data_IF_363782696197
#
_entry.id   IF_363782696197
#
_cell.length_a   1.000
_cell.length_b   1.000
_cell.length_c   1.000
_cell.angle_alpha   90.00
_cell.angle_beta   90.00
_cell.angle_gamma   90.00
#
_symmetry.space_group_name_H-M   'P 1'
#
loop_
_entity.id
_entity.type
_entity.pdbx_description
1 polymer ?
#
# COMPACT_ATOMS: atom_id res chain seq x y z
N UNK A 1 5.10 -59.64 -17.31
CA UNK A 1 4.46 -59.67 -15.74
C UNK A 1 2.98 -59.52 -15.74
N UNK A 2 2.41 -60.34 -15.52
CA UNK A 2 0.57 -60.53 -15.53
C UNK A 2 0.51 -59.39 -15.08
N UNK A 3 -0.56 -59.05 -15.12
CA UNK A 3 -1.37 -57.76 -14.55
C UNK A 3 -2.03 -58.81 -13.31
N UNK A 4 -1.83 -58.72 -12.32
CA UNK A 4 -2.39 -59.30 -10.91
C UNK A 4 -4.00 -59.01 -11.04
N UNK A 5 -4.75 -60.30 -11.06
CA UNK A 5 -5.79 -60.85 -11.32
C UNK A 5 -6.59 -59.80 -10.54
N UNK A 6 -7.10 -57.89 -11.01
CA UNK A 6 -8.04 -57.42 -10.17
C UNK A 6 -9.12 -57.85 -9.96
N UNK A 7 -10.03 -58.37 -10.76
CA UNK A 7 -11.80 -58.44 -10.69
C UNK A 7 -11.66 -59.36 -12.02
N UNK A 8 -12.36 -60.89 -12.37
CA UNK A 8 -12.51 -61.39 -13.32
C UNK A 8 -13.74 -60.03 -14.47
N UNK A 9 -14.26 -59.67 -13.52
CA UNK A 9 -15.63 -58.68 -14.31
C UNK A 9 -15.51 -57.72 -14.95
N UNK A 10 -13.47 -57.61 -14.69
CA UNK A 10 -13.07 -56.72 -15.52
C UNK A 10 -12.28 -56.60 -16.44
N UNK A 11 -12.48 -56.36 -17.76
CA UNK A 11 -11.77 -56.85 -19.21
C UNK A 11 -10.27 -56.04 -19.12
N UNK A 12 -10.24 -54.42 -18.27
CA UNK A 12 -9.19 -53.76 -18.53
C UNK A 12 -9.05 -52.54 -17.87
N UNK A 13 -7.58 -52.62 -16.97
CA UNK A 13 -7.87 -51.57 -15.95
C UNK A 13 -7.15 -50.81 -17.22
N UNK A 14 -7.02 -49.37 -16.56
CA UNK A 14 -6.54 -48.11 -17.16
C UNK A 14 -5.52 -47.32 -15.58
N UNK A 15 -4.79 -47.03 -15.49
CA UNK A 15 -3.64 -46.58 -14.61
C UNK A 15 -3.22 -45.26 -15.25
N UNK A 16 -3.54 -44.34 -14.52
CA UNK A 16 -2.80 -42.94 -14.95
C UNK A 16 -1.87 -42.63 -14.62
N UNK A 17 -0.95 -42.85 -14.82
CA UNK A 17 0.67 -42.48 -14.44
C UNK A 17 0.86 -41.46 -13.64
N UNK A 18 1.45 -41.25 -12.40
CA UNK A 18 1.85 -40.05 -11.32
C UNK A 18 3.13 -39.63 -10.85
N UNK A 19 3.67 -38.95 -10.89
CA UNK A 19 4.92 -38.17 -10.78
C UNK A 19 4.92 -37.80 -9.19
N UNK A 20 4.20 -37.92 -8.50
CA UNK A 20 4.40 -37.49 -7.08
C UNK A 20 3.44 -38.43 -5.93
N UNK A 21 4.05 -38.35 -4.58
CA UNK A 21 3.04 -39.22 -3.51
C UNK A 21 1.55 -38.68 -3.38
N UNK A 22 1.16 -39.87 -3.25
CA UNK A 22 -0.51 -39.36 -3.12
C UNK A 22 -1.07 -40.66 -2.16
N UNK A 23 -2.14 -40.36 -1.15
CA UNK A 23 -2.80 -40.96 -0.14
C UNK A 23 -3.77 -41.84 -0.37
N UNK A 24 -4.60 -41.27 -1.38
CA UNK A 24 -5.72 -41.69 -2.48
C UNK A 24 -5.90 -41.65 -3.75
N UNK A 25 -7.18 -41.88 -4.59
CA UNK A 25 -7.63 -42.00 -5.64
C UNK A 25 -8.87 -42.24 -5.94
N UNK A 26 -9.59 -41.22 -7.40
CA UNK A 26 -10.64 -41.53 -7.65
C UNK A 26 -10.84 -42.53 -8.94
N UNK A 27 -11.81 -43.19 -9.22
CA UNK A 27 -11.92 -44.46 -9.73
C UNK A 27 -13.10 -44.79 -10.37
N UNK A 28 -13.21 -44.69 -11.69
CA UNK A 28 -14.60 -44.87 -12.36
C UNK A 28 -14.82 -47.03 -13.29
N UNK A 29 -15.73 -46.85 -13.00
CA UNK A 29 -15.80 -48.32 -13.97
C UNK A 29 -17.06 -47.76 -14.65
N UNK A 30 -16.90 -48.45 -16.29
CA UNK A 30 -17.80 -48.33 -16.86
C UNK A 30 -18.58 -49.65 -17.51
N UNK A 31 -19.06 -49.67 -17.30
CA UNK A 31 -20.16 -51.26 -18.33
C UNK A 31 -20.07 -50.82 -19.45
N UNK A 32 -19.37 -51.70 -20.57
CA UNK A 32 -18.78 -51.69 -21.50
C UNK A 32 -20.06 -52.17 -22.59
N UNK A 33 -21.38 -52.96 -22.36
CA UNK A 33 -22.46 -53.53 -22.32
C UNK A 33 -23.55 -52.20 -22.87
N UNK A 34 -23.94 -51.64 -21.61
CA UNK A 34 -24.83 -50.66 -21.93
C UNK A 34 -24.29 -49.40 -21.71
N UNK A 35 -23.24 -48.66 -21.36
CA UNK A 35 -22.78 -47.45 -20.99
C UNK A 35 -22.82 -47.06 -19.72
N UNK A 36 -23.26 -48.11 -18.94
CA UNK A 36 -24.03 -47.18 -17.19
C UNK A 36 -22.08 -47.23 -16.69
N UNK A 37 -22.36 -46.13 -15.44
CA UNK A 37 -20.88 -46.09 -15.20
C UNK A 37 -21.16 -46.33 -13.53
N UNK A 38 -19.88 -46.28 -12.33
CA UNK A 38 -19.53 -45.76 -11.55
C UNK A 38 -18.29 -45.39 -10.87
N UNK A 39 -18.53 -44.05 -10.30
CA UNK A 39 -17.42 -43.60 -10.20
C UNK A 39 -17.07 -43.84 -8.44
N UNK A 40 -16.03 -43.77 -7.88
CA UNK A 40 -15.80 -43.47 -6.64
C UNK A 40 -14.53 -43.52 -6.15
N UNK A 41 -14.16 -43.17 -4.48
CA UNK A 41 -12.63 -42.73 -4.25
C UNK A 41 -12.09 -43.68 -3.47
N UNK A 42 -11.53 -44.15 -3.06
CA UNK A 42 -10.53 -45.01 -2.42
C UNK A 42 -8.98 -44.47 -1.53
N UNK A 43 -8.55 -44.95 -0.56
CA UNK A 43 -7.67 -44.13 0.23
C UNK A 43 -6.88 -45.22 0.17
N UNK A 44 -5.39 -45.49 -0.30
CA UNK A 44 -4.62 -46.38 -0.59
C UNK A 44 -3.75 -46.57 -1.89
N UNK A 45 -3.59 -47.42 -2.36
CA UNK A 45 -2.73 -47.60 -4.04
C UNK A 45 -3.82 -48.21 -4.87
N UNK A 46 -4.03 -48.21 -5.80
CA UNK A 46 -4.38 -48.93 -7.13
C UNK A 46 -4.38 -50.56 -6.72
N UNK A 47 -5.47 -51.18 -6.84
CA UNK A 47 -5.13 -52.81 -7.02
C UNK A 47 -4.71 -53.22 -6.04
N UNK A 48 -4.79 -52.89 -4.28
CA UNK A 48 -4.39 -52.69 -3.15
C UNK A 48 -5.29 -53.91 -2.54
N UNK A 49 -6.36 -54.30 -3.10
CA UNK A 49 -7.41 -55.51 -2.93
C UNK A 49 -8.69 -54.92 -2.57
N UNK A 50 -9.18 -53.16 -2.40
CA UNK A 50 -10.12 -52.93 -2.38
C UNK A 50 -10.77 -52.81 -3.77
N UNK A 51 -12.11 -52.84 -4.31
CA UNK A 51 -13.10 -53.11 -5.23
C UNK A 51 -13.84 -52.02 -5.45
N UNK A 52 -14.88 -51.97 -4.40
CA UNK A 52 -15.95 -50.76 -4.40
C UNK A 52 -16.81 -50.80 -3.64
N UNK A 53 -17.80 -49.71 -3.06
CA UNK A 53 -18.45 -49.46 -2.06
C UNK A 53 -19.80 -49.18 -2.27
N UNK A 54 -20.36 -49.54 -3.69
CA UNK A 54 -21.59 -49.42 -4.31
C UNK A 54 -22.39 -50.76 -3.51
N UNK A 55 -23.59 -50.03 -3.16
CA UNK A 55 -24.74 -50.37 -2.61
C UNK A 55 -25.69 -50.83 -3.48
N UNK A 56 -25.78 -50.48 -4.86
CA UNK A 56 -26.71 -51.06 -6.35
C UNK A 56 -26.31 -52.02 -6.37
N UNK A 57 -27.68 -52.84 -6.37
CA UNK A 57 -27.83 -54.25 -6.49
C UNK A 57 -27.46 -54.90 -7.56
N UNK A 58 -28.62 -53.84 -9.27
CA UNK A 58 -27.29 -54.12 -10.47
C UNK A 58 -25.69 -54.28 -10.85
N UNK A 59 -25.35 -53.31 -9.77
CA UNK A 59 -24.08 -53.59 -10.33
C UNK A 59 -22.91 -54.37 -9.09
N UNK A 60 -23.21 -55.07 -7.90
CA UNK A 60 -23.16 -55.59 -7.28
C UNK A 60 -22.83 -57.24 -7.92
N UNK A 61 -24.15 -57.35 -8.58
CA UNK A 61 -24.19 -58.53 -9.20
C UNK A 61 -23.37 -58.84 -10.44
N UNK A 62 -23.56 -57.68 -11.20
CA UNK A 62 -22.66 -57.52 -11.99
C UNK A 62 -20.77 -57.83 -11.90
N UNK A 63 -20.70 -57.02 -10.92
CA UNK A 63 -18.88 -57.06 -10.54
C UNK A 63 -18.63 -58.61 -9.72
N UNK A 64 -19.49 -59.07 -9.42
CA UNK A 64 -19.18 -60.47 -8.38
C UNK A 64 -19.59 -61.63 -9.73
N UNK A 65 -20.13 -61.43 -10.79
CA UNK A 65 -19.96 -62.82 -12.26
C UNK A 65 -18.25 -62.19 -12.39
N UNK A 66 -18.38 -63.89 -13.65
CA UNK A 66 -17.16 -64.34 -13.68
C UNK A 66 -17.32 -63.11 -15.33
N UNK A 67 -18.25 -62.79 -16.00
CA UNK A 67 -18.09 -61.77 -17.30
C UNK A 67 -17.15 -60.21 -17.47
N UNK A 68 -16.05 -60.87 -18.07
CA UNK A 68 -15.39 -59.60 -17.89
C UNK A 68 -16.59 -58.05 -18.96
N UNK A 69 -17.35 -57.75 -18.28
CA UNK A 69 -17.90 -56.52 -18.51
C UNK A 69 -17.60 -55.20 -18.04
N UNK A 70 -16.70 -54.61 -17.34
CA UNK A 70 -16.58 -53.55 -17.03
C UNK A 70 -14.85 -52.93 -17.70
N UNK A 71 -14.58 -51.50 -18.13
CA UNK A 71 -13.67 -50.82 -17.85
C UNK A 71 -13.51 -50.07 -16.14
N UNK A 72 -12.33 -50.79 -15.71
CA UNK A 72 -12.32 -49.96 -14.57
C UNK A 72 -11.03 -48.80 -14.79
N UNK A 73 -11.31 -47.52 -14.41
CA UNK A 73 -10.39 -46.82 -15.29
C UNK A 73 -9.97 -45.41 -13.39
N UNK A 74 -8.66 -45.44 -13.29
CA UNK A 74 -8.27 -44.24 -12.27
C UNK A 74 -7.83 -43.16 -12.91
N UNK A 75 -8.83 -42.45 -12.20
CA UNK A 75 -9.17 -40.81 -13.39
C UNK A 75 -8.20 -39.79 -12.79
N UNK A 76 -7.98 -39.60 -11.19
CA UNK A 76 -6.68 -39.24 -10.50
C UNK A 76 -6.24 -39.58 -9.10
N UNK A 77 -5.22 -38.74 -8.73
CA UNK A 77 -4.64 -39.31 -7.48
C UNK A 77 -4.47 -37.81 -6.76
N UNK A 78 -4.50 -37.99 -5.48
CA UNK A 78 -3.83 -37.24 -4.80
C UNK A 78 -4.35 -37.60 -3.04
N UNK A 79 -4.24 -36.36 -2.44
CA UNK A 79 -4.72 -36.62 -0.77
C UNK A 79 -6.01 -36.85 -0.33
N UNK A 80 -6.32 -37.84 0.20
CA UNK A 80 -7.71 -38.25 0.63
C UNK A 80 -8.86 -37.69 0.43
N UNK A 81 -8.60 -35.89 1.34
CA UNK A 81 -9.68 -35.10 1.20
C UNK A 81 -9.94 -34.74 0.12
N UNK A 82 -8.70 -34.08 -1.11
CA UNK A 82 -8.89 -33.86 -2.45
C UNK A 82 -9.75 -34.94 -3.37
N UNK A 83 -9.67 -36.01 -3.03
CA UNK A 83 -10.41 -37.19 -4.21
C UNK A 83 -11.61 -37.67 -3.42
N UNK A 84 -11.83 -37.45 -2.42
CA UNK A 84 -13.51 -37.09 -1.81
C UNK A 84 -14.14 -36.17 -2.41
N UNK A 85 -13.71 -35.32 -2.38
CA UNK A 85 -14.28 -33.57 -2.58
C UNK A 85 -14.25 -33.79 -4.42
N UNK A 86 -13.36 -34.31 -5.14
CA UNK A 86 -13.42 -34.34 -6.98
C UNK A 86 -14.44 -35.52 -6.78
N UNK A 87 -14.63 -36.42 -6.40
CA UNK A 87 -15.90 -37.59 -6.25
C UNK A 87 -17.23 -37.17 -6.46
N UNK A 88 -17.45 -36.66 -5.02
CA UNK A 88 -18.82 -35.80 -5.08
C UNK A 88 -19.03 -34.52 -6.29
N UNK A 89 -17.92 -33.78 -6.79
CA UNK A 89 -18.01 -32.85 -7.94
C UNK A 89 -18.29 -33.70 -9.16
N UNK A 90 -17.69 -34.49 -9.26
CA UNK A 90 -18.15 -35.51 -10.88
C UNK A 90 -19.61 -36.19 -10.41
N UNK A 91 -19.91 -36.37 -9.50
CA UNK A 91 -21.36 -37.54 -8.99
C UNK A 91 -22.51 -36.07 -9.16
N UNK A 92 -22.04 -34.86 -8.28
CA UNK A 92 -22.91 -34.19 -8.44
C UNK A 92 -23.26 -33.01 -9.58
N UNK A 93 -22.16 -33.02 -10.64
CA UNK A 93 -22.14 -32.41 -11.97
C UNK A 93 -22.93 -33.02 -12.72
N UNK A 94 -22.81 -34.49 -12.76
CA UNK A 94 -23.48 -35.55 -13.48
C UNK A 94 -24.84 -36.11 -13.34
N UNK A 95 -25.45 -35.52 -11.86
CA UNK A 95 -26.43 -35.68 -11.44
C UNK A 95 -26.92 -37.42 -10.89
N UNK A 96 -25.77 -37.94 -10.21
CA UNK A 96 -25.21 -39.28 -10.36
C UNK A 96 -26.95 -39.96 -9.85
N UNK A 97 -27.69 -39.50 -8.66
CA UNK A 97 -28.30 -40.43 -8.01
C UNK A 97 -30.20 -40.23 -8.80
N UNK A 98 -29.68 -39.30 -9.90
CA UNK A 98 -30.96 -39.15 -10.29
C UNK A 98 -30.88 -39.37 -12.23
N UNK A 99 -29.37 -40.12 -12.46
CA UNK A 99 -29.27 -40.83 -13.95
C UNK A 99 -28.98 -42.06 -13.83
N UNK A 100 -30.23 -42.24 -14.90
CA UNK A 100 -30.78 -43.65 -15.21
C UNK A 100 -29.17 -44.24 -15.78
N UNK A 101 -28.36 -43.48 -15.96
CA UNK A 101 -27.06 -44.10 -16.82
C UNK A 101 -25.68 -44.57 -15.32
N UNK A 102 -26.34 -44.21 -14.15
CA UNK A 102 -25.32 -43.71 -13.23
C UNK A 102 -25.70 -45.38 -12.36
N UNK A 103 -24.72 -46.13 -11.67
CA UNK A 103 -24.70 -46.78 -10.80
C UNK A 103 -24.67 -46.33 -9.15
N UNK A 104 -24.53 -45.08 -9.39
CA UNK A 104 -24.60 -44.17 -8.34
C UNK A 104 -25.50 -43.81 -7.42
N UNK A 105 -25.86 -44.54 -6.18
CA UNK A 105 -27.37 -44.18 -5.77
C UNK A 105 -27.37 -42.59 -4.85
N UNK A 106 -26.12 -42.12 -4.91
CA UNK A 106 -26.02 -40.88 -3.86
C UNK A 106 -25.16 -40.16 -4.75
N UNK A 107 -25.48 -38.52 -4.88
CA UNK A 107 -24.09 -37.60 -5.21
C UNK A 107 -22.85 -37.80 -4.14
N UNK A 108 -22.40 -38.96 -3.74
CA UNK A 108 -21.67 -38.08 -2.51
C UNK A 108 -22.27 -37.07 -1.70
N UNK A 109 -21.24 -37.05 -0.34
CA UNK A 109 -20.90 -36.24 0.89
C UNK A 109 -19.95 -35.39 0.63
N UNK A 110 -19.81 -33.57 0.39
CA UNK A 110 -18.58 -32.86 0.43
C UNK A 110 -17.90 -33.15 1.61
N UNK A 111 -16.77 -33.40 1.88
CA UNK A 111 -16.00 -33.38 3.50
C UNK A 111 -15.05 -32.30 3.98
N UNK A 112 -14.99 -31.48 2.77
CA UNK A 112 -14.43 -30.01 2.85
C UNK A 112 -15.24 -28.91 1.95
N UNK A 113 -15.63 -27.99 2.65
CA UNK A 113 -16.34 -27.00 1.88
C UNK A 113 -15.70 -25.98 0.95
N UNK A 114 -15.60 -26.33 -0.23
CA UNK A 114 -15.00 -25.74 -1.42
C UNK A 114 -15.88 -24.10 -1.93
N UNK A 115 -15.16 -23.39 -2.04
CA UNK A 115 -16.09 -22.26 -2.80
C UNK A 115 -15.73 -22.17 -4.24
N UNK A 116 -17.09 -21.80 -4.62
CA UNK A 116 -17.11 -22.01 -6.21
C UNK A 116 -16.62 -20.73 -7.11
N UNK A 117 -15.21 -20.42 -6.91
CA UNK A 117 -14.88 -19.39 -7.65
C UNK A 117 -15.24 -18.59 -8.98
N UNK A 118 -15.49 -19.83 -9.98
CA UNK A 118 -16.26 -19.60 -11.02
C UNK A 118 -17.62 -18.45 -10.76
N UNK A 119 -18.34 -18.62 -9.85
CA UNK A 119 -19.62 -18.01 -9.47
C UNK A 119 -19.69 -17.08 -9.13
N UNK A 120 -18.05 -17.10 -8.74
CA UNK A 120 -18.21 -16.06 -7.58
C UNK A 120 -17.63 -14.18 -8.43
N UNK A 121 -16.64 -15.02 -9.85
CA UNK A 121 -16.19 -14.38 -10.53
C UNK A 121 -17.28 -13.38 -11.72
N UNK A 122 -18.16 -14.79 -12.09
CA UNK A 122 -19.36 -14.28 -12.71
C UNK A 122 -20.40 -12.85 -12.33
N UNK A 123 -20.79 -13.61 -10.54
CA UNK A 123 -21.21 -12.57 -9.81
C UNK A 123 -20.63 -11.27 -10.42
N UNK A 124 -19.48 -11.28 -9.24
CA UNK A 124 -18.81 -10.01 -9.63
C UNK A 124 -18.74 -9.23 -11.09
N UNK A 125 -18.60 -9.23 -11.84
CA UNK A 125 -18.77 -9.43 -13.59
C UNK A 125 -19.77 -8.81 -13.80
N UNK A 126 -21.22 -9.09 -12.84
CA UNK A 126 -22.28 -8.86 -13.27
C UNK A 126 -22.07 -7.73 -12.28
N UNK A 127 -22.08 -7.71 -11.39
CA UNK A 127 -22.02 -6.12 -10.57
C UNK A 127 -21.21 -5.34 -11.04
N UNK A 128 -20.31 -5.53 -11.61
CA UNK A 128 -19.30 -4.26 -12.65
C UNK A 128 -20.06 -3.88 -13.59
N UNK A 129 -20.87 -4.61 -14.64
CA UNK A 129 -21.59 -4.19 -15.35
C UNK A 129 -22.93 -3.69 -15.27
N UNK A 130 -23.27 -3.68 -14.05
CA UNK A 130 -24.96 -3.53 -13.44
C UNK A 130 -25.55 -2.16 -14.07
N UNK A 131 -26.42 -2.38 -14.38
CA UNK A 131 -27.51 -0.90 -15.09
C UNK A 131 -26.56 -1.12 -16.95
N UNK A 132 -25.96 -2.29 -17.25
CA UNK A 132 -25.76 -2.60 -18.71
C UNK A 132 -26.42 -3.86 -19.21
N UNK A 133 -26.40 -4.21 -20.28
CA UNK A 133 -26.24 -5.70 -21.28
C UNK A 133 -25.33 -6.49 -20.37
N UNK A 134 -25.80 -7.92 -19.69
CA UNK A 134 -25.09 -8.67 -19.00
C UNK A 134 -24.89 -8.73 -17.31
N UNK A 135 -25.40 -7.25 -17.05
CA UNK A 135 -24.89 -7.21 -15.49
C UNK A 135 -26.10 -6.72 -14.90
N UNK A 136 -26.06 -7.03 -13.64
CA UNK A 136 -27.17 -6.68 -12.48
C UNK A 136 -27.95 -5.43 -12.83
N UNK A 137 -29.36 -5.39 -12.70
CA UNK A 137 -30.58 -4.54 -12.13
C UNK A 137 -29.83 -3.57 -11.40
N UNK A 138 -30.13 -2.46 -11.96
CA UNK A 138 -29.86 -0.92 -10.87
C UNK A 138 -31.59 -0.68 -10.56
N UNK A 139 -31.46 -0.82 -9.36
CA UNK A 139 -33.18 0.05 -8.86
C UNK A 139 -32.67 1.58 -7.64
N UNK A 140 -33.68 2.49 -7.77
CA UNK A 140 -33.28 3.57 -7.34
C UNK A 140 -34.52 3.59 -5.98
N UNK A 141 -33.65 3.53 -4.99
CA UNK A 141 -34.93 2.96 -3.25
C UNK A 141 -33.98 4.24 -2.50
N UNK A 142 -35.58 4.82 -1.85
CA UNK A 142 -35.61 4.99 -0.66
C UNK A 142 -34.55 4.55 0.30
N UNK A 143 -33.32 5.41 0.60
CA UNK A 143 -32.04 4.98 1.70
C UNK A 143 -32.68 4.46 3.08
N UNK A 144 -33.42 5.36 3.54
CA UNK A 144 -33.94 5.49 4.98
C UNK A 144 -34.65 3.91 5.22
N UNK A 145 -35.63 3.93 4.08
CA UNK A 145 -36.36 2.51 4.29
C UNK A 145 -35.55 1.21 3.38
N UNK A 146 -34.53 1.28 3.10
CA UNK A 146 -33.83 0.47 2.40
C UNK A 146 -32.73 0.10 3.65
N UNK A 147 -32.30 1.26 4.44
CA UNK A 147 -31.02 1.13 5.74
C UNK A 147 -31.89 0.26 7.03
N UNK A 148 -33.10 0.35 7.34
CA UNK A 148 -34.19 0.44 8.01
C UNK A 148 -34.43 -1.40 7.85
N UNK A 149 -34.70 -1.72 6.53
CA UNK A 149 -35.18 -3.49 6.35
C UNK A 149 -33.72 -3.74 5.97
N UNK A 150 -32.67 -3.47 5.61
CA UNK A 150 -31.22 -4.46 5.63
C UNK A 150 -30.62 -4.96 6.57
N UNK A 151 -30.02 -5.75 6.51
CA UNK A 151 -28.52 -6.31 7.25
C UNK A 151 -27.46 -5.87 6.79
N UNK A 152 -26.28 -5.43 7.46
CA UNK A 152 -25.07 -5.31 6.80
C UNK A 152 -24.39 -6.61 6.83
N UNK A 153 -23.78 -7.10 5.51
CA UNK A 153 -22.90 -8.38 5.92
C UNK A 153 -21.52 -8.41 5.84
N UNK A 154 -20.89 -7.10 6.12
CA UNK A 154 -19.73 -6.49 6.42
C UNK A 154 -18.79 -7.29 7.58
N UNK A 155 -17.41 -7.77 7.00
CA UNK A 155 -16.48 -8.73 7.24
C UNK A 155 -15.38 -7.47 7.60
N UNK A 156 -14.96 -6.72 8.28
CA UNK A 156 -14.31 -6.01 9.12
C UNK A 156 -13.99 -6.17 10.59
N UNK A 157 -12.37 -6.29 10.94
CA UNK A 157 -11.99 -6.32 12.18
C UNK A 157 -12.38 -4.79 13.37
N UNK A 158 -12.43 -3.41 12.39
CA UNK A 158 -12.36 -2.32 12.94
C UNK A 158 -13.88 -1.75 11.90
N UNK A 159 -14.92 -1.87 13.28
CA UNK A 159 -16.47 -1.33 13.15
C UNK A 159 -16.12 -0.22 11.70
N UNK A 160 -17.33 0.23 11.75
CA UNK A 160 -17.76 1.77 10.73
C UNK A 160 -16.50 2.62 10.81
N UNK A 161 -15.98 2.58 9.70
CA UNK A 161 -15.16 4.28 9.61
C UNK A 161 -15.62 5.17 9.62
N UNK A 162 -16.53 5.84 10.64
CA UNK A 162 -17.14 7.09 10.92
C UNK A 162 -16.73 8.22 10.37
N UNK A 163 -15.28 8.58 10.15
CA UNK A 163 -15.02 9.61 9.43
C UNK A 163 -15.04 9.58 8.14
N UNK A 164 -15.06 8.28 7.71
CA UNK A 164 -15.76 8.15 5.63
C UNK A 164 -17.01 8.38 5.66
N UNK A 165 -17.80 7.48 6.45
CA UNK A 165 -18.91 8.22 6.58
C UNK A 165 -19.22 9.49 5.84
N UNK A 166 -18.98 10.35 7.38
CA UNK A 166 -19.58 11.66 7.52
C UNK A 166 -18.59 12.33 6.21
N UNK A 167 -18.00 11.76 5.56
CA UNK A 167 -16.89 12.57 4.26
C UNK A 167 -17.99 12.54 3.42
N UNK A 168 -18.44 11.35 3.28
CA UNK A 168 -19.45 11.11 1.97
C UNK A 168 -21.14 11.90 2.06
N UNK A 169 -21.69 11.92 3.41
CA UNK A 169 -22.14 12.61 3.55
C UNK A 169 -22.55 14.16 3.22
N UNK A 170 -21.68 14.43 4.02
CA UNK A 170 -21.16 16.31 3.93
C UNK A 170 -20.74 16.52 2.01
N UNK A 171 -20.39 15.86 1.39
CA UNK A 171 -19.74 15.77 -0.20
C UNK A 171 -21.46 15.37 -0.86
N UNK A 172 -21.85 14.95 -0.56
CA UNK A 172 -23.39 14.82 -0.66
C UNK A 172 -24.13 16.36 -0.70
N UNK A 173 -24.05 16.24 0.39
CA UNK A 173 -25.08 17.41 1.03
C UNK A 173 -24.48 18.78 0.05
N UNK A 174 -23.27 18.89 -0.33
CA UNK A 174 -22.86 20.10 -0.69
C UNK A 174 -23.24 20.49 -2.31
N UNK A 175 -23.62 18.94 -3.08
CA UNK A 175 -24.35 19.12 -4.34
C UNK A 175 -25.77 19.16 -4.15
N UNK A 176 -26.18 19.36 -2.71
CA UNK A 176 -27.70 19.52 -2.62
C UNK A 176 -28.00 18.40 -2.48
N UNK A 177 -27.80 17.03 -2.15
CA UNK A 177 -28.53 15.80 -1.95
C UNK A 177 -28.12 14.60 -2.82
N UNK A 178 -27.84 15.39 -3.96
CA UNK A 178 -27.48 14.94 -5.10
C UNK A 178 -26.67 13.13 -5.07
N UNK A 179 -27.03 12.37 -5.62
CA UNK A 179 -26.23 10.89 -5.58
C UNK A 179 -25.92 9.95 -6.55
N UNK A 180 -25.93 10.96 -7.73
CA UNK A 180 -25.61 10.27 -9.53
C UNK A 180 -24.02 9.79 -9.06
N UNK A 181 -23.18 10.42 -8.59
CA UNK A 181 -22.13 10.54 -8.66
C UNK A 181 -21.29 9.72 -7.60
N UNK A 182 -22.05 8.83 -6.39
CA UNK A 182 -22.37 7.28 -5.36
C UNK A 182 -21.40 6.48 -6.08
N UNK A 183 -21.13 5.80 -5.50
CA UNK A 183 -20.85 4.14 -6.11
C UNK A 183 -22.22 3.75 -5.66
N UNK A 184 -22.78 2.46 -6.55
CA UNK A 184 -23.70 1.61 -6.38
C UNK A 184 -23.60 0.31 -5.51
N UNK A 185 -24.28 0.99 -4.19
CA UNK A 185 -24.29 -0.33 -2.88
C UNK A 185 -25.08 -1.52 -3.49
N UNK A 186 -24.56 -2.73 -2.94
CA UNK A 186 -25.01 -4.13 -3.35
C UNK A 186 -25.85 -4.49 -2.57
N UNK A 187 -27.25 -4.94 -3.25
CA UNK A 187 -27.86 -5.33 -1.85
C UNK A 187 -28.28 -6.59 -2.59
N UNK A 188 -28.14 -8.10 -1.61
CA UNK A 188 -28.20 -9.46 -2.24
C UNK A 188 -29.48 -9.99 -0.90
N UNK A 189 -30.37 -10.54 -1.05
CA UNK A 189 -31.43 -11.35 -0.42
C UNK A 189 -32.02 -10.45 1.41
N UNK A 190 -31.77 -8.57 0.92
CA UNK A 190 -32.05 -7.93 1.99
C UNK A 190 -31.08 -7.46 2.40
N UNK A 191 -29.79 -8.02 2.33
CA UNK A 191 -28.46 -7.43 2.94
C UNK A 191 -27.25 -6.87 1.86
N UNK A 192 -27.24 -5.94 2.69
CA UNK A 192 -26.05 -4.86 2.10
C UNK A 192 -24.59 -5.51 1.90
N UNK A 193 -24.21 -6.21 1.04
CA UNK A 193 -22.39 -7.23 0.90
C UNK A 193 -21.74 -6.11 0.31
N UNK A 194 -21.90 -5.08 -0.45
CA UNK A 194 -21.13 -4.23 -0.73
C UNK A 194 -21.28 -2.40 -0.66
N UNK A 195 -20.06 -1.59 -0.36
CA UNK A 195 -20.98 -0.14 -0.55
C UNK A 195 -21.68 0.85 0.96
N UNK A 196 -21.30 -0.42 1.87
CA UNK A 196 -21.68 0.19 3.20
C UNK A 196 -21.02 1.63 3.45
N UNK A 197 -20.48 1.72 3.36
CA UNK A 197 -19.78 3.62 3.77
C UNK A 197 -20.71 4.31 3.39
N UNK A 198 -20.91 3.83 1.51
CA UNK A 198 -21.56 5.11 0.83
C UNK A 198 -23.12 4.62 1.12
N UNK A 199 -23.71 3.76 1.57
CA UNK A 199 -25.04 3.40 1.97
C UNK A 199 -25.48 4.41 2.92
N UNK A 200 -24.51 4.18 3.93
CA UNK A 200 -24.37 5.11 5.44
C UNK A 200 -24.10 6.42 5.40
N UNK A 201 -23.32 6.87 4.08
CA UNK A 201 -23.20 8.16 4.22
C UNK A 201 -24.62 8.71 3.53
N UNK A 202 -24.96 8.52 2.99
CA UNK A 202 -26.06 8.83 1.84
C UNK A 202 -27.52 8.98 2.63
N UNK A 203 -27.62 8.20 3.92
CA UNK A 203 -28.53 7.72 4.54
C UNK A 203 -28.19 9.06 6.10
N UNK A 204 -27.17 9.46 6.03
CA UNK A 204 -27.10 10.14 6.97
C UNK A 204 -27.39 12.00 6.57
N UNK A 205 -26.82 11.92 5.12
CA UNK A 205 -27.13 12.92 4.28
C UNK A 205 -28.40 13.36 4.36
N UNK A 206 -28.52 14.44 3.72
CA UNK A 206 -30.03 14.86 2.89
C UNK A 206 -30.79 14.20 1.84
N UNK A 207 -30.16 13.16 1.42
CA UNK A 207 -30.58 12.64 -0.29
C UNK A 207 -31.57 11.89 0.37
N UNK A 208 -32.90 11.70 -0.65
CA UNK A 208 -33.94 10.73 -0.13
C UNK A 208 -33.71 9.37 -1.06
N UNK A 209 -32.84 9.43 -1.82
CA UNK A 209 -33.10 8.17 -3.01
C UNK A 209 -31.55 7.86 -3.57
N UNK A 210 -31.10 6.51 -3.33
CA UNK A 210 -29.80 6.61 -3.72
C UNK A 210 -30.17 5.01 -4.99
N UNK A 211 -29.21 5.07 -5.78
CA UNK A 211 -29.07 3.49 -6.59
C UNK A 211 -28.55 2.50 -6.32
N UNK A 212 -28.90 1.38 -6.25
CA UNK A 212 -28.51 0.16 -5.57
C UNK A 212 -28.24 -0.78 -6.67
N UNK A 213 -27.50 -2.16 -6.83
CA UNK A 213 -27.55 -2.95 -7.23
C UNK A 213 -28.13 -3.95 -6.53
N UNK A 214 -29.04 -4.61 -7.25
CA UNK A 214 -30.10 -5.30 -6.90
C UNK A 214 -30.58 -6.27 -7.92
N UNK A 215 -30.14 -7.10 -7.60
CA UNK A 215 -30.49 -8.44 -8.62
C UNK A 215 -32.03 -8.97 -8.62
N UNK A 216 -32.52 -9.16 -9.55
CA UNK A 216 -33.89 -9.48 -9.39
C UNK A 216 -34.11 -11.07 -9.64
N UNK A 217 -35.03 -11.96 -8.99
CA UNK A 217 -35.10 -12.93 -8.77
C UNK A 217 -34.81 -14.10 -9.82
N UNK A 218 -35.07 -13.85 -11.38
CA UNK A 218 -34.60 -14.34 -12.33
C UNK A 218 -32.99 -14.20 -12.65
N UNK A 219 -32.58 -12.87 -12.38
CA UNK A 219 -30.46 -13.11 -12.57
C UNK A 219 -30.54 -13.58 -11.25
N UNK A 220 -30.81 -14.09 -10.16
CA UNK A 220 -30.70 -15.27 -9.33
C UNK A 220 -30.73 -16.16 -9.33
N UNK A 221 -31.49 -17.21 -10.05
CA UNK A 221 -31.58 -18.06 -10.86
C UNK A 221 -30.31 -19.45 -10.74
N UNK A 222 -29.46 -18.91 -11.49
CA UNK A 222 -28.35 -19.45 -11.66
C UNK A 222 -27.21 -19.25 -9.87
N UNK A 223 -27.69 -18.21 -8.94
CA UNK A 223 -26.70 -17.71 -8.06
C UNK A 223 -27.83 -18.51 -6.58
N UNK A 224 -28.74 -19.26 -6.51
CA UNK A 224 -29.84 -19.65 -6.05
C UNK A 224 -29.38 -20.10 -4.73
N UNK A 225 -28.42 -21.19 -4.74
CA UNK A 225 -27.34 -21.57 -3.88
C UNK A 225 -26.48 -21.72 -3.50
N UNK A 226 -25.68 -20.44 -3.40
CA UNK A 226 -24.98 -19.49 -2.63
C UNK A 226 -24.60 -19.55 -1.61
N UNK A 227 -23.86 -20.54 -0.91
CA UNK A 227 -23.46 -20.15 0.81
C UNK A 227 -23.43 -19.01 1.42
N UNK A 228 -23.27 -19.10 2.23
CA UNK A 228 -23.09 -18.12 3.18
C UNK A 228 -21.69 -17.28 3.31
N UNK A 229 -20.53 -18.37 2.98
CA UNK A 229 -19.30 -18.19 2.85
C UNK A 229 -19.23 -17.31 1.86
N UNK A 230 -19.76 -18.01 0.95
CA UNK A 230 -19.31 -17.27 -0.64
C UNK A 230 -19.87 -16.01 -0.53
N UNK A 231 -21.21 -15.71 0.03
CA UNK A 231 -21.83 -14.11 -0.12
C UNK A 231 -20.73 -13.17 0.96
N UNK A 232 -20.25 -13.88 1.70
CA UNK A 232 -19.09 -12.99 2.74
C UNK A 232 -17.68 -13.04 1.55
N UNK A 233 -17.43 -13.75 0.73
CA UNK A 233 -16.33 -13.83 0.34
C UNK A 233 -16.87 -13.03 -1.08
N UNK A 234 -17.63 -12.80 -1.75
CA UNK A 234 -18.16 -11.47 -2.96
C UNK A 234 -18.05 -10.52 -1.55
N UNK A 235 -18.54 -10.27 -1.27
CA UNK A 235 -18.65 -8.61 -0.19
C UNK A 235 -17.02 -8.32 0.37
N UNK A 236 -16.14 -9.33 0.08
CA UNK A 236 -14.82 -9.17 0.92
C UNK A 236 -13.96 -8.73 -0.76
N UNK A 237 -14.56 -9.54 -1.68
CA UNK A 237 -14.13 -9.27 -3.24
C UNK A 237 -14.43 -7.46 -3.92
N UNK A 238 -15.41 -7.36 -3.29
CA UNK A 238 -16.29 -6.30 -3.33
C UNK A 238 -15.80 -4.82 -2.65
N UNK A 239 -14.94 -5.15 -2.30
CA UNK A 239 -14.58 -3.82 -1.24
C UNK A 239 -12.42 -4.37 -1.21
N UNK A 240 -12.16 -4.89 -2.42
CA UNK A 240 -10.28 -4.82 -2.58
C UNK A 240 -9.98 -3.60 -3.18
N UNK A 241 -8.59 -3.05 -2.53
CA UNK A 241 -8.35 -1.90 -3.40
C UNK A 241 -7.84 -2.32 -4.51
N UNK A 242 -8.16 -0.80 -5.12
CA UNK A 242 -7.13 -0.64 -6.61
C UNK A 242 -5.83 -1.63 -6.24
N UNK A 243 -5.34 -2.02 -7.28
CA UNK A 243 -3.76 -2.67 -7.71
C UNK A 243 -3.01 -1.32 -7.69
N UNK A 244 -3.76 -0.16 -8.75
CA UNK A 244 -2.32 1.03 -8.46
C UNK A 244 -2.80 2.49 -7.37
N UNK A 245 -2.02 2.18 -6.11
CA UNK A 245 -2.07 3.08 -5.08
C UNK A 245 -1.88 4.55 -5.63
N UNK A 246 -2.27 5.51 -6.51
CA UNK A 246 -2.04 6.96 -6.21
C UNK A 246 -2.07 7.05 -4.84
N UNK A 247 -0.31 8.04 -4.79
CA UNK A 247 -0.99 8.73 -3.01
C UNK A 247 -1.52 9.65 -3.43
N UNK A 248 -2.95 9.80 -2.46
CA UNK A 248 -3.31 11.15 -2.75
C UNK A 248 -2.82 11.91 -1.99
N UNK A 249 -3.21 13.60 -2.47
CA UNK A 249 -2.67 14.51 -1.94
C UNK A 249 -3.12 14.74 -0.16
N UNK A 250 -2.53 14.77 0.59
CA UNK A 250 -2.42 14.67 2.00
C UNK A 250 -3.08 16.36 2.58
N UNK A 251 -4.23 16.31 3.58
CA UNK A 251 -4.18 17.34 3.97
C UNK A 251 -2.72 18.68 4.32
N UNK A 252 -2.23 18.12 4.19
CA UNK A 252 -0.46 18.61 4.49
C UNK A 252 -0.11 19.59 3.63
N UNK A 253 -0.14 18.59 2.47
CA UNK A 253 0.19 19.21 0.82
C UNK A 253 -0.66 20.13 0.28
N UNK A 254 -2.41 20.04 0.71
CA UNK A 254 -3.11 21.29 0.51
C UNK A 254 -2.55 22.51 1.22
N UNK A 255 -2.14 22.41 2.52
CA UNK A 255 -1.78 23.54 3.46
C UNK A 255 -0.38 23.97 3.11
N UNK A 256 0.67 23.01 2.48
CA UNK A 256 2.26 23.67 1.49
C UNK A 256 1.70 24.49 0.12
N UNK A 257 0.62 23.74 -0.31
CA UNK A 257 0.43 24.72 -1.92
C UNK A 257 -0.06 25.92 -1.50
N UNK A 258 -1.07 26.38 -0.36
CA UNK A 258 -1.81 27.57 -0.30
C UNK A 258 -0.64 28.41 0.56
N UNK A 259 0.43 27.91 1.34
CA UNK A 259 1.09 28.69 2.00
C UNK A 259 2.43 28.80 0.66
N UNK A 260 2.55 28.26 -0.16
CA UNK A 260 3.33 28.40 -0.72
C UNK A 260 3.03 29.61 -1.49
N UNK A 261 1.83 29.35 -2.35
CA UNK A 261 0.96 30.20 -3.35
C UNK A 261 0.92 31.98 -2.78
N UNK A 262 0.97 31.96 -1.20
CA UNK A 262 1.12 33.36 -0.90
C UNK A 262 2.60 33.80 -0.66
N UNK A 263 3.14 33.51 -0.31
CA UNK A 263 4.96 33.39 -0.72
C UNK A 263 5.24 33.93 -2.01
N UNK A 264 4.59 33.21 -3.05
CA UNK A 264 5.27 33.29 -4.17
C UNK A 264 4.42 34.82 -4.59
N UNK A 265 2.80 35.08 -4.75
CA UNK A 265 2.18 36.01 -4.64
C UNK A 265 1.41 36.61 -3.92
N UNK A 266 2.60 38.12 -3.33
CA UNK A 266 2.11 39.01 -2.37
C UNK A 266 0.32 39.05 -2.16
N UNK A 267 -0.25 39.74 -3.52
CA UNK A 267 -1.12 39.63 -3.56
C UNK A 267 -2.35 39.39 -3.24
N UNK A 268 -1.89 37.27 -3.56
CA UNK A 268 -2.74 36.44 -3.02
C UNK A 268 -3.16 36.95 -1.51
N UNK A 269 -4.68 36.69 -1.67
CA UNK A 269 -5.46 36.58 -0.09
C UNK A 269 -5.78 35.47 0.09
N UNK A 270 -5.07 35.24 1.33
CA UNK A 270 -5.43 33.74 2.08
C UNK A 270 -5.96 34.18 2.83
N UNK A 271 -7.47 34.01 3.06
CA UNK A 271 -8.08 34.23 3.88
C UNK A 271 -9.01 33.18 3.74
N UNK A 272 -9.88 33.09 5.08
CA UNK A 272 -11.14 31.81 4.94
C UNK A 272 -12.60 32.43 4.16
N UNK A 273 -12.55 31.79 3.73
CA UNK A 273 -14.17 31.88 2.52
C UNK A 273 -13.54 33.35 1.50
N UNK A 274 -12.45 32.82 1.54
CA UNK A 274 -11.61 33.75 0.55
C UNK A 274 -11.88 32.88 -1.10
N UNK A 275 -12.83 33.41 -2.49
CA UNK A 275 -13.08 32.61 -3.37
C UNK A 275 -12.10 31.82 -4.15
N UNK A 276 -10.80 32.74 -4.19
CA UNK A 276 -9.67 32.28 -5.01
C UNK A 276 -9.14 30.54 -4.18
N UNK A 277 -8.84 31.14 -3.24
CA UNK A 277 -8.03 29.90 -2.14
C UNK A 277 -9.27 28.42 -1.86
N UNK A 278 -10.45 29.42 -2.02
CA UNK A 278 -11.44 28.14 -2.31
C UNK A 278 -11.17 27.29 -3.44
N UNK A 279 -11.11 27.81 -4.81
CA UNK A 279 -11.35 27.45 -6.08
C UNK A 279 -9.79 26.84 -6.47
N UNK A 280 -9.08 27.18 -5.99
CA UNK A 280 -7.29 25.99 -5.75
C UNK A 280 -7.63 24.78 -5.06
N UNK A 281 -8.25 24.76 -3.48
CA UNK A 281 -8.87 23.61 -3.41
C UNK A 281 -9.77 22.86 -3.70
N UNK A 282 -10.67 23.40 -4.35
CA UNK A 282 -11.65 22.55 -5.09
C UNK A 282 -11.04 21.44 -6.60
N UNK A 283 -9.98 22.49 -7.02
CA UNK A 283 -9.43 21.95 -8.41
C UNK A 283 -8.56 20.77 -7.67
N UNK A 284 -8.16 20.45 -6.88
CA UNK A 284 -7.13 20.02 -6.39
C UNK A 284 -7.56 18.98 -5.37
N UNK A 285 -9.28 19.13 -5.24
CA UNK A 285 -10.04 17.42 -5.05
C UNK A 285 -10.53 17.34 -3.86
N UNK A 286 -10.28 18.98 -3.20
CA UNK A 286 -11.05 19.22 -1.82
C UNK A 286 -12.37 19.26 -1.81
N UNK A 287 -13.51 18.78 -2.12
CA UNK A 287 -14.69 18.96 -2.04
C UNK A 287 -15.68 19.29 -1.05
N UNK A 288 -15.12 19.45 0.22
CA UNK A 288 -15.93 19.50 1.20
C UNK A 288 -15.13 21.19 1.86
N UNK A 289 -16.47 21.63 2.38
CA UNK A 289 -16.40 23.09 2.57
C UNK A 289 -15.70 23.02 4.32
N UNK A 290 -15.72 22.41 5.12
CA UNK A 290 -15.58 22.41 6.35
C UNK A 290 -14.26 21.85 6.07
N UNK A 291 -13.88 21.22 5.74
CA UNK A 291 -11.75 20.65 5.45
C UNK A 291 -11.61 21.67 4.25
N UNK A 292 -12.34 22.45 3.55
CA UNK A 292 -11.44 23.55 2.84
C UNK A 292 -11.16 24.69 3.94
N UNK A 293 -12.18 25.11 4.98
CA UNK A 293 -11.74 25.53 5.85
C UNK A 293 -10.82 25.64 6.81
N UNK A 294 -10.57 24.42 7.26
CA UNK A 294 -9.68 23.83 7.76
C UNK A 294 -8.39 23.96 7.32
N UNK A 295 -7.96 23.34 6.11
CA UNK A 295 -6.77 23.39 5.43
C UNK A 295 -6.66 25.15 5.64
N UNK A 296 -7.44 26.39 4.89
CA UNK A 296 -7.06 27.45 4.87
C UNK A 296 -6.68 28.19 6.46
N UNK A 297 -7.38 27.23 7.35
CA UNK A 297 -6.70 28.45 8.96
C UNK A 297 -5.75 27.67 9.23
N UNK A 298 -5.14 26.35 9.17
CA UNK A 298 -3.70 25.75 9.22
C UNK A 298 -3.07 26.79 8.24
N UNK A 299 -2.99 27.26 7.02
CA UNK A 299 -2.07 27.53 5.81
C UNK A 299 -2.02 28.89 6.35
N UNK A 300 -2.82 29.64 7.05
CA UNK A 300 -3.13 30.83 7.82
C UNK A 300 -2.04 31.21 8.99
N UNK A 301 -2.29 30.30 10.04
CA UNK A 301 -1.23 30.01 10.97
C UNK A 301 0.09 29.81 10.50
N UNK A 302 0.38 28.40 9.90
CA UNK A 302 1.90 28.90 9.16
C UNK A 302 2.77 29.24 8.92
N UNK A 303 1.42 30.36 7.78
CA UNK A 303 2.15 31.52 7.24
C UNK A 303 2.64 32.45 8.76
N UNK A 304 1.49 32.63 9.80
CA UNK A 304 1.55 33.89 10.58
C UNK A 304 3.10 33.57 11.16
N UNK A 305 2.98 32.07 12.37
CA UNK A 305 4.14 31.68 12.49
C UNK A 305 5.76 31.80 12.32
N UNK A 306 5.23 31.58 10.64
CA UNK A 306 6.79 31.76 9.70
C UNK A 306 7.30 33.63 9.56
N UNK A 307 5.99 34.30 9.32
CA UNK A 307 5.69 36.04 9.63
C UNK A 307 6.70 36.35 10.85
N UNK A 308 6.43 35.28 11.58
CA UNK A 308 7.20 36.12 13.10
C UNK A 308 7.98 35.75 13.86
N UNK A 309 8.44 34.52 13.26
CA UNK A 309 9.79 34.02 13.09
C UNK A 309 10.87 34.63 12.42
N UNK A 310 10.29 35.65 11.45
CA UNK A 310 11.11 36.43 10.39
C UNK A 310 11.20 37.47 10.71
N UNK A 311 10.66 38.05 11.43
CA UNK A 311 10.40 39.46 11.87
C UNK A 311 11.15 39.66 12.92
N UNK A 312 11.61 38.86 13.87
CA UNK A 312 12.38 39.06 14.92
C UNK A 312 13.66 38.02 15.25
N UNK A 313 13.81 37.62 13.79
CA UNK A 313 15.68 37.33 13.61
C UNK A 313 15.69 37.75 12.16
N UNK A 314 16.86 38.48 12.12
CA UNK A 314 17.51 39.28 10.92
C UNK A 314 18.80 37.75 10.60
N UNK A 315 18.39 37.68 9.37
CA UNK A 315 19.54 36.46 8.81
C UNK A 315 20.56 37.21 8.39
N UNK A 316 22.07 37.27 9.31
CA UNK A 316 23.08 37.89 9.45
C UNK A 316 23.72 37.35 7.30
N UNK A 317 24.14 38.82 7.04
CA UNK A 317 24.29 38.71 5.38
C UNK A 317 26.26 39.33 5.55
N UNK A 318 27.04 37.97 5.79
CA UNK A 318 28.38 37.70 6.33
C UNK A 318 29.25 38.74 5.27
N UNK A 319 28.25 38.58 3.91
CA UNK A 319 29.10 39.69 2.60
C UNK A 319 28.70 41.17 2.97
N UNK A 320 27.87 42.00 3.86
CA UNK A 320 27.51 42.68 4.27
C UNK A 320 28.81 43.31 4.54
N UNK A 321 29.00 45.20 4.51
CA UNK A 321 29.93 45.89 4.95
C UNK A 321 30.21 45.71 6.70
N UNK A 322 29.02 45.47 7.22
CA UNK A 322 29.14 45.53 8.74
C UNK A 322 29.37 44.22 9.09
N UNK A 323 28.41 42.97 8.77
CA UNK A 323 28.89 41.72 9.07
C UNK A 323 30.46 41.27 8.72
N UNK A 324 30.72 41.71 7.68
CA UNK A 324 31.97 41.11 6.81
C UNK A 324 33.17 41.87 7.83
N UNK A 325 32.96 42.91 8.31
CA UNK A 325 34.21 43.29 9.56
C UNK A 325 34.30 42.59 10.85
N UNK A 326 32.82 42.05 11.41
CA UNK A 326 32.78 40.95 12.64
C UNK A 326 33.15 39.41 11.87
N UNK A 327 33.03 38.93 10.88
CA UNK A 327 33.69 37.59 10.48
C UNK A 327 35.22 37.58 10.00
N UNK A 328 35.99 38.85 9.57
CA UNK A 328 37.04 39.23 9.23
C UNK A 328 37.76 39.09 10.63
N UNK A 329 37.31 40.11 11.82
CA UNK A 329 37.78 40.12 13.05
C UNK A 329 37.70 38.46 13.72
N UNK A 330 36.37 38.00 13.58
CA UNK A 330 36.62 36.27 13.99
C UNK A 330 38.02 35.39 13.23
N UNK A 331 37.84 35.44 12.23
CA UNK A 331 39.05 34.59 11.08
C UNK A 331 40.14 35.16 11.54
N UNK A 332 40.55 36.63 11.89
CA UNK A 332 42.25 37.00 11.97
C UNK A 332 42.32 37.15 13.45
N UNK A 333 41.04 37.17 14.86
CA UNK A 333 41.50 36.46 15.99
C UNK A 333 41.71 35.18 16.56
N UNK A 334 43.26 34.52 15.90
CA UNK A 334 43.01 32.97 16.49
C UNK A 334 43.77 33.03 17.07
N UNK A 335 44.18 32.15 18.02
CA UNK A 335 45.31 31.32 19.13
C UNK A 335 46.47 31.18 18.16
N UNK A 336 47.84 31.37 19.31
CA UNK A 336 48.90 30.73 17.73
C UNK A 336 48.70 29.71 17.82
N UNK A 337 49.85 29.24 16.72
CA UNK A 337 49.75 28.01 15.78
C UNK A 337 48.12 28.02 15.29
N UNK A 338 47.59 28.83 14.99
CA UNK A 338 46.23 28.45 14.49
C UNK A 338 46.37 29.35 12.96
N UNK A 339 45.83 28.89 11.73
CA UNK A 339 45.44 29.75 10.71
C UNK A 339 44.11 29.34 10.44
N UNK A 340 43.41 30.61 9.94
CA UNK A 340 41.83 30.33 9.79
C UNK A 340 41.82 31.18 8.14
N UNK A 341 40.44 30.72 7.46
CA UNK A 341 40.17 31.73 6.44
C UNK A 341 38.57 31.46 6.22
N UNK A 342 37.23 31.95 5.49
CA UNK A 342 36.06 31.98 5.62
C UNK A 342 35.95 31.78 4.52
N UNK A 343 34.63 30.85 3.87
CA UNK A 343 34.07 30.42 2.49
C UNK A 343 32.32 30.64 2.46
N UNK A 344 31.98 30.60 1.85
CA UNK A 344 30.06 30.37 1.67
C UNK A 344 30.44 28.61 1.21
N UNK A 345 29.01 28.45 1.49
CA UNK A 345 28.50 27.08 1.48
C UNK A 345 28.16 26.83 0.32
N UNK A 346 28.34 27.69 -0.67
CA UNK A 346 27.67 27.20 -2.14
C UNK A 346 28.65 27.09 -2.83
N UNK A 347 30.25 27.15 -2.60
CA UNK A 347 31.42 26.83 -3.19
C UNK A 347 32.20 26.04 -2.72
N UNK A 348 31.76 24.75 -2.92
CA UNK A 348 32.80 23.40 -1.81
C UNK A 348 33.93 23.32 -2.77
N UNK A 349 34.41 23.61 -4.11
CA UNK A 349 35.81 23.94 -4.96
C UNK A 349 36.82 24.92 -4.36
N UNK A 350 35.93 26.28 -4.25
CA UNK A 350 37.07 26.67 -3.17
C UNK A 350 38.08 26.62 -2.18
N UNK A 351 36.86 26.07 -1.19
CA UNK A 351 37.32 25.51 0.21
C UNK A 351 38.58 24.45 -0.04
N UNK A 352 38.33 23.95 -0.67
CA UNK A 352 39.35 22.74 -0.97
C UNK A 352 40.59 23.63 -1.51
N UNK A 353 40.51 24.51 -2.85
CA UNK A 353 41.53 25.03 -2.65
C UNK A 353 42.79 26.11 -2.17
N UNK A 354 41.46 26.74 -0.95
CA UNK A 354 41.99 27.96 -0.44
C UNK A 354 42.82 26.85 1.18
N UNK A 355 42.20 25.81 1.34
CA UNK A 355 42.73 24.83 2.00
C UNK A 355 44.33 24.93 1.90
N UNK A 356 44.37 24.10 0.13
CA UNK A 356 45.59 23.31 -0.57
C UNK A 356 46.60 24.68 -0.58
N UNK A 357 46.20 25.55 -0.66
CA UNK A 357 47.16 27.09 -0.36
C UNK A 357 47.59 26.82 0.70
N UNK A 358 46.78 27.27 1.97
CA UNK A 358 47.54 27.32 3.29
C UNK A 358 48.06 26.24 3.82
N UNK A 359 47.93 25.26 3.43
CA UNK A 359 48.81 23.89 3.34
C UNK A 359 50.00 23.96 2.90
N UNK A 360 50.18 24.49 1.94
CA UNK A 360 51.71 24.85 1.23
C UNK A 360 52.49 25.45 0.95
N UNK A 361 51.82 26.72 1.99
CA UNK A 361 52.48 28.20 2.67
C UNK A 361 53.45 27.75 3.28
N UNK A 362 54.88 28.37 3.15
CA UNK A 362 55.72 27.92 3.92
C UNK A 362 56.20 29.15 4.86
N UNK A 363 55.16 29.34 5.58
CA UNK A 363 54.91 30.88 6.66
C UNK A 363 53.90 29.88 7.37
N UNK A 364 53.27 28.68 6.67
CA UNK A 364 52.42 28.06 8.25
C UNK A 364 53.47 26.69 8.04
N UNK A 365 54.55 26.62 8.36
CA UNK A 365 54.77 25.47 8.29
C UNK A 365 54.59 25.02 10.21
N UNK A 366 54.75 26.20 10.81
CA UNK A 366 54.87 25.90 12.17
C UNK A 366 53.51 25.62 12.40
N UNK A 367 52.28 26.09 11.68
CA UNK A 367 50.79 26.01 12.41
C UNK A 367 50.11 24.42 12.75
N UNK A 368 49.78 24.54 13.66
CA UNK A 368 48.79 23.50 14.05
C UNK A 368 47.26 23.46 13.54
N UNK A 369 46.87 24.32 13.88
CA UNK A 369 45.35 23.96 13.80
C UNK A 369 45.20 24.69 12.27
N UNK A 370 44.18 24.62 11.62
CA UNK A 370 43.20 24.82 10.20
C UNK A 370 42.15 25.01 10.68
N UNK A 371 41.24 25.91 10.24
CA UNK A 371 39.38 26.30 10.14
C UNK A 371 39.21 26.80 9.15
N UNK A 372 38.30 26.86 8.74
CA UNK A 372 37.58 27.03 7.65
C UNK A 372 35.88 27.70 8.35
N UNK A 373 35.72 28.73 8.29
CA UNK A 373 34.60 29.29 8.56
C UNK A 373 33.76 29.42 7.97
N UNK A 374 32.58 28.84 7.83
CA UNK A 374 31.28 28.40 6.35
C UNK A 374 30.08 29.34 6.71
N UNK A 375 29.68 30.70 5.85
CA UNK A 375 28.71 31.20 6.20
C UNK A 375 27.25 30.51 5.38
N UNK A 376 26.12 31.12 5.33
CA UNK A 376 25.37 30.44 4.68
C UNK A 376 24.16 31.73 3.82
N UNK A 377 24.65 32.01 2.54
CA UNK A 377 24.00 33.09 1.60
C UNK A 377 22.03 33.67 2.27
N UNK A 378 21.78 32.00 2.66
CA UNK A 378 19.91 32.26 3.15
C UNK A 378 19.67 31.04 3.65
N UNK A 379 18.30 30.35 3.68
CA UNK A 379 18.36 29.50 4.63
C UNK A 379 17.96 28.15 3.41
N UNK A 380 17.75 28.12 2.57
CA UNK A 380 17.59 27.38 1.54
C UNK A 380 19.01 26.58 0.96
N UNK A 381 20.11 27.72 1.13
CA UNK A 381 21.33 27.12 0.96
C UNK A 381 22.07 26.62 2.56
N UNK A 382 21.69 26.99 3.50
CA UNK A 382 21.37 26.16 5.01
C UNK A 382 21.37 24.64 5.12
N UNK A 383 19.89 24.54 4.23
CA UNK A 383 18.95 23.21 4.42
C UNK A 383 19.98 22.42 3.28
N UNK A 384 20.30 22.96 2.50
CA UNK A 384 20.70 22.13 1.04
C UNK A 384 22.32 21.83 1.71
N UNK A 385 23.10 22.59 2.66
CA UNK A 385 24.49 22.41 2.46
C UNK A 385 23.78 21.00 3.73
N UNK A 386 22.96 20.92 4.59
CA UNK A 386 22.75 19.94 5.98
C UNK A 386 21.66 18.81 5.09
N UNK A 387 21.22 18.64 4.35
CA UNK A 387 19.97 18.16 3.49
C UNK A 387 20.63 17.06 2.45
N UNK A 388 21.47 17.44 2.11
CA UNK A 388 22.53 16.50 0.59
C UNK A 388 23.10 16.32 1.29
N UNK A 389 23.66 14.97 0.94
CA UNK A 389 24.71 13.92 1.52
C UNK A 389 25.96 14.38 1.44
N UNK A 390 26.02 16.11 1.78
CA UNK A 390 27.36 16.66 2.25
C UNK A 390 27.08 16.64 3.53
N UNK A 391 26.34 16.54 4.62
CA UNK A 391 26.28 16.63 5.86
C UNK A 391 27.16 15.28 6.09
N UNK A 392 27.55 14.10 5.51
CA UNK A 392 28.25 13.01 5.88
C UNK A 392 29.31 13.33 4.92
N UNK A 393 29.07 14.09 3.89
CA UNK A 393 30.64 14.38 2.77
C UNK A 393 30.79 15.43 3.55
N UNK A 394 31.13 16.38 4.37
CA UNK A 394 31.48 17.08 5.31
C UNK A 394 32.41 16.50 6.98
N UNK A 395 31.90 15.58 6.86
CA UNK A 395 32.46 14.91 7.90
C UNK A 395 33.40 13.99 7.02
N UNK A 396 33.07 13.07 6.11
CA UNK A 396 33.64 12.62 5.23
C UNK A 396 34.95 13.28 4.95
N UNK A 397 35.15 14.45 4.38
CA UNK A 397 35.81 15.47 3.90
C UNK A 397 36.60 16.32 4.81
N UNK A 398 36.33 16.47 5.91
CA UNK A 398 36.99 16.60 7.63
C UNK A 398 37.83 15.48 7.65
N UNK A 399 37.37 14.41 7.84
CA UNK A 399 38.85 13.22 7.91
C UNK A 399 39.81 13.09 7.00
N UNK A 400 38.96 13.36 5.40
CA UNK A 400 39.99 13.15 4.13
C UNK A 400 40.97 13.79 4.48
N UNK A 401 41.07 15.33 4.88
CA UNK A 401 41.77 16.51 5.06
C UNK A 401 42.54 15.69 6.39
N UNK A 402 42.54 15.33 7.51
CA UNK A 402 42.76 14.82 8.49
C UNK A 402 43.68 13.96 8.09
N UNK A 403 43.39 12.88 7.39
CA UNK A 403 44.46 12.18 6.56
C UNK A 403 45.40 12.44 5.93
N UNK A 404 45.31 13.35 4.90
CA UNK A 404 46.34 14.17 4.64
C UNK A 404 46.89 15.08 5.32
N UNK A 405 46.43 15.61 6.49
CA UNK A 405 47.56 16.30 7.57
C UNK A 405 48.45 15.26 7.75
N UNK A 406 47.61 13.62 8.79
CA UNK A 406 48.91 13.11 9.08
C UNK A 406 49.95 12.69 8.19
N UNK A 407 49.96 12.44 6.71
CA UNK A 407 51.02 12.29 5.98
C UNK A 407 51.86 13.64 6.17
N UNK A 408 51.82 14.70 6.29
CA UNK A 408 52.73 15.87 6.34
C UNK A 408 53.54 15.31 7.59
N UNK A 409 54.62 16.00 7.75
CA UNK A 409 55.56 16.30 8.93
C UNK A 409 55.06 17.00 10.07
N UNK A 410 54.61 16.25 11.53
CA UNK A 410 54.87 16.91 12.62
C UNK A 410 54.89 18.09 12.98
N UNK A 411 54.44 18.89 13.83
CA UNK A 411 54.82 20.29 13.41
C UNK A 411 55.86 20.26 15.62
N UNK A 412 56.47 21.09 15.68
CA UNK A 412 57.26 20.46 16.94
C UNK A 412 56.92 21.59 17.43
N UNK A 413 56.53 21.15 18.83
CA UNK A 413 55.62 22.46 19.80
C UNK A 413 56.61 23.81 20.61
N UNK A 414 56.45 24.76 20.11
CA UNK A 414 57.25 25.94 20.82
C UNK A 414 57.78 25.75 22.42
N UNK A 415 58.93 25.46 22.72
CA UNK A 415 59.13 25.81 24.22
C UNK A 415 59.04 24.04 24.80
N UNK A 416 58.76 23.02 23.99
CA UNK A 416 59.19 21.59 24.61
C UNK A 416 60.19 21.01 23.89
N UNK A 417 60.13 19.75 24.61
CA UNK A 417 61.66 19.22 24.81
C UNK A 417 61.88 18.45 23.08
N UNK A 418 62.99 18.51 22.71
CA UNK A 418 63.21 17.96 21.10
C UNK A 418 62.96 16.66 21.04
N UNK A 419 61.85 16.40 20.40
CA UNK A 419 61.32 15.15 19.79
C UNK A 419 59.40 15.33 20.22
N UNK A 420 58.92 16.56 20.78
CA UNK A 420 57.68 16.43 21.34
C UNK A 420 56.83 17.11 20.46
N UNK A 421 56.64 16.59 19.60
CA UNK A 421 55.37 16.91 18.11
C UNK A 421 54.06 16.61 18.33
N UNK A 422 53.34 17.54 17.32
CA UNK A 422 52.00 17.47 17.44
C UNK A 422 51.82 17.58 15.66
N UNK A 423 50.42 16.53 15.69
CA UNK A 423 49.41 16.37 14.25
C UNK A 423 49.09 17.45 13.89
N UNK A 424 49.04 18.24 13.21
CA UNK A 424 48.00 19.10 12.01
C UNK A 424 46.58 18.87 12.32
N UNK A 425 45.78 19.86 12.39
CA UNK A 425 44.33 19.11 12.58
C UNK A 425 43.32 20.29 11.55
N UNK A 426 42.32 19.68 11.23
CA UNK A 426 41.75 20.73 10.35
C UNK A 426 40.34 20.56 10.94
N UNK A 427 39.31 21.98 10.80
CA UNK A 427 38.17 21.74 11.25
C UNK A 427 36.76 22.62 10.71
N UNK A 428 35.90 22.27 10.41
CA UNK A 428 34.78 23.29 9.82
C UNK A 428 33.95 23.96 11.32
N UNK A 429 34.15 25.18 11.06
CA UNK A 429 33.01 26.32 11.57
C UNK A 429 32.30 27.03 11.51
N UNK A 430 30.88 26.56 11.49
CA UNK A 430 29.29 27.03 10.98
C UNK A 430 29.54 28.48 11.43
N UNK A 431 29.54 29.28 10.53
CA UNK A 431 29.05 30.39 11.28
C UNK A 431 27.61 30.95 11.40
N UNK A 432 27.28 31.96 12.53
CA UNK A 432 25.46 32.12 12.83
C UNK A 432 25.24 32.41 12.00
N UNK A 433 23.22 31.82 11.76
CA UNK A 433 22.59 32.41 10.88
C UNK A 433 21.47 33.18 10.86
N UNK A 434 21.37 33.70 12.09
CA UNK A 434 20.30 34.78 12.73
C UNK A 434 20.93 35.54 13.94
N UNK A 435 20.60 36.40 14.09
CA UNK A 435 20.64 37.33 15.34
C UNK A 435 19.88 37.96 15.76
N UNK A 436 19.62 38.28 16.89
CA UNK A 436 18.27 38.87 17.73
C UNK A 436 18.42 40.34 16.94
N UNK A 437 17.35 41.46 17.47
CA UNK A 437 17.70 42.54 17.24
C UNK A 437 18.30 43.47 18.63
N UNK A 438 18.24 42.83 19.27
CA UNK A 438 18.79 43.28 20.61
C UNK A 438 20.60 43.20 20.79
N UNK A 439 21.21 42.13 19.88
CA UNK A 439 22.66 42.23 19.80
C UNK A 439 23.20 43.06 18.50
N UNK A 440 22.37 43.72 17.77
CA UNK A 440 22.54 44.54 16.75
C UNK A 440 23.06 46.51 17.41
N UNK A 441 22.41 46.39 18.76
CA UNK A 441 23.10 47.71 19.32
C UNK A 441 24.34 47.45 20.04
N UNK A 442 24.51 46.40 20.95
CA UNK A 442 25.57 45.98 21.46
C UNK A 442 27.22 46.03 20.75
N UNK A 443 26.86 45.13 19.65
CA UNK A 443 28.46 45.31 18.78
C UNK A 443 29.04 46.41 18.39
N UNK A 444 27.90 47.23 17.78
CA UNK A 444 27.62 48.50 17.43
C UNK A 444 28.97 50.00 18.29
N UNK A 445 29.24 48.95 19.24
CA UNK A 445 30.07 49.91 20.29
C UNK A 445 30.82 49.31 21.16
N UNK A 446 32.09 48.87 19.99
CA UNK A 446 33.26 48.50 20.66
C UNK A 446 34.36 48.60 19.41
#
# INVERSE_FOLDING_TARGET
MESPEFLKSVKEVILNAVEFEYEAFVYKYTNIIDGKWYIGYHKGKPLDGYVHSSCSREFLDLTAGDEPVFIYEVLKYGTMIAMKNLEHKLLKQAKANRNKQSYNLSNGSPHNFEMRFDLIDLFIEMVKKAGKEGGFTVEKRDIKETLATTTSLQIREEGTDTKRVNRIAEAIDEKGGNTTNCDKPVLLRGRLIGGTHTALGAGKSKAKVLDFVNPTDDELEQFDDLTEDEIRHIGGVLNIEDEVKRVTNTQGDHVKALYDHKCNNPKFELVVGGEYANQILKHRGVTVAAERKRIINKAINKYKANSVKAQNKKWIRWTSSNDKKVMENRVNRQPEGTVAFYNSSLISRKIEHDMLQEITNPDNKDVINFKAYIYFSNEAAKEKWFDSNLSEGCAELTETFNRLFRMLPEVQIKGANKGDTVPRKWSFVYMETEKDDEEMLSESID
#
